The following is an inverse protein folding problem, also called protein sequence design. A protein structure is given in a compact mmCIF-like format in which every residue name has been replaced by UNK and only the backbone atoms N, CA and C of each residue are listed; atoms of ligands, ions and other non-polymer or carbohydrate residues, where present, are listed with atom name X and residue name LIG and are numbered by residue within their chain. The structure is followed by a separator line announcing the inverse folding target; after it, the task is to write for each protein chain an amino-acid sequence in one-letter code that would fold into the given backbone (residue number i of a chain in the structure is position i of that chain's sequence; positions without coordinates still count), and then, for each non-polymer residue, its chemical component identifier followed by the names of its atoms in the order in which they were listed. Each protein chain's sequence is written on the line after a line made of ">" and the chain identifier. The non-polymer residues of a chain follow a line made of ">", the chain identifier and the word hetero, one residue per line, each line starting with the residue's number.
data_IF_015715514584
#
_entry.id   IF_015715514584
#
_cell.length_a   1.000
_cell.length_b   1.000
_cell.length_c   1.000
_cell.angle_alpha   90.00
_cell.angle_beta   90.00
_cell.angle_gamma   90.00
#
_symmetry.space_group_name_H-M   'P 1'
#
loop_
_entity.id
_entity.type
_entity.pdbx_description
1 polymer ?
#
# COMPACT_ATOMS: atom_id res chain seq x y z
N UNK A 1 40.68 -11.29 -29.17
CA UNK A 1 40.11 -10.97 -27.73
C UNK A 1 38.77 -11.72 -27.57
N UNK A 2 38.97 -12.21 -26.24
CA UNK A 2 38.13 -13.41 -25.63
C UNK A 2 36.73 -13.40 -26.15
N UNK A 3 36.10 -13.78 -26.55
CA UNK A 3 34.60 -13.84 -26.66
C UNK A 3 33.93 -14.14 -25.26
N UNK A 4 34.41 -15.18 -25.00
CA UNK A 4 33.48 -15.85 -23.97
C UNK A 4 34.16 -15.44 -22.36
N UNK A 5 35.44 -14.77 -22.36
CA UNK A 5 35.67 -13.48 -21.60
C UNK A 5 34.90 -12.80 -21.08
N UNK A 6 34.68 -11.89 -22.51
CA UNK A 6 33.35 -10.37 -22.43
C UNK A 6 32.37 -11.61 -21.98
N UNK A 7 31.74 -12.39 -22.71
CA UNK A 7 30.22 -12.56 -21.93
C UNK A 7 29.67 -13.20 -20.67
N UNK A 8 31.22 -13.61 -20.30
CA UNK A 8 30.83 -13.86 -18.35
C UNK A 8 31.25 -12.76 -18.10
N UNK A 9 31.92 -11.83 -18.38
CA UNK A 9 31.90 -10.56 -17.30
C UNK A 9 30.80 -9.76 -17.62
N UNK A 10 30.10 -9.67 -18.76
CA UNK A 10 28.44 -9.03 -19.01
C UNK A 10 27.78 -9.90 -18.17
N UNK A 11 27.68 -10.98 -18.06
CA UNK A 11 25.97 -12.32 -17.73
C UNK A 11 26.81 -12.18 -16.04
N UNK A 12 28.10 -11.70 -15.36
CA UNK A 12 28.37 -11.47 -14.04
C UNK A 12 28.04 -10.14 -13.56
N UNK A 13 27.68 -8.80 -14.29
CA UNK A 13 27.67 -7.99 -14.39
C UNK A 13 25.78 -7.52 -14.14
N UNK A 14 25.09 -8.21 -15.17
CA UNK A 14 23.79 -8.13 -14.99
C UNK A 14 23.37 -9.30 -14.12
N UNK A 15 24.14 -10.26 -13.45
CA UNK A 15 23.59 -10.83 -12.22
C UNK A 15 23.50 -9.67 -11.26
N UNK A 16 24.79 -8.86 -10.95
CA UNK A 16 25.19 -8.56 -9.73
C UNK A 16 23.87 -7.28 -9.52
N UNK A 17 23.40 -6.67 -10.67
CA UNK A 17 22.42 -5.53 -11.21
C UNK A 17 21.03 -6.20 -10.70
N UNK A 18 20.97 -7.57 -11.23
CA UNK A 18 19.21 -8.04 -10.59
C UNK A 18 19.01 -8.05 -9.37
N UNK A 19 20.72 -8.50 -8.56
CA UNK A 19 20.53 -8.71 -7.21
C UNK A 19 20.08 -7.64 -6.53
N UNK A 20 20.90 -7.00 -6.91
CA UNK A 20 20.96 -5.07 -6.27
C UNK A 20 19.27 -4.27 -6.44
N UNK A 21 18.49 -5.04 -7.50
CA UNK A 21 16.66 -4.80 -7.99
C UNK A 21 16.36 -5.55 -6.48
N UNK A 22 16.53 -6.78 -6.62
CA UNK A 22 15.95 -7.68 -5.97
C UNK A 22 16.11 -7.53 -4.14
N UNK A 23 16.50 -6.81 -4.35
CA UNK A 23 17.26 -6.50 -2.69
C UNK A 23 16.19 -4.69 -2.50
N UNK A 24 16.59 -3.92 -3.17
CA UNK A 24 15.76 -2.33 -3.36
C UNK A 24 14.16 -2.98 -3.24
N UNK A 25 13.67 -3.68 -4.05
CA UNK A 25 12.30 -4.26 -3.84
C UNK A 25 11.85 -5.14 -2.70
N UNK A 26 12.98 -5.61 -1.88
CA UNK A 26 12.61 -6.53 -0.43
C UNK A 26 12.44 -5.23 0.60
N UNK A 27 13.43 -4.38 0.47
CA UNK A 27 13.70 -2.73 0.97
C UNK A 27 12.54 -2.14 1.23
N UNK A 28 11.80 -1.73 0.08
CA UNK A 28 11.26 -0.74 -0.08
C UNK A 28 9.56 -1.39 0.85
N UNK A 29 9.67 -0.41 1.66
CA UNK A 29 8.62 -0.71 3.12
C UNK A 29 7.19 -1.44 2.10
N UNK A 30 6.86 -2.43 2.70
CA UNK A 30 5.63 -3.19 2.39
C UNK A 30 4.07 -1.85 2.31
N UNK A 31 3.86 -1.27 1.18
CA UNK A 31 3.33 -0.55 1.20
C UNK A 31 1.88 -0.67 1.55
N UNK A 32 1.53 -1.99 2.07
CA UNK A 32 0.56 -2.76 2.96
C UNK A 32 0.30 -2.06 4.19
N UNK A 33 1.76 -1.52 5.03
CA UNK A 33 1.02 -1.00 6.25
C UNK A 33 1.03 0.57 6.43
N UNK A 34 0.73 1.41 5.24
CA UNK A 34 0.69 2.53 4.70
C UNK A 34 -1.03 2.78 5.60
N UNK A 35 -1.30 3.96 6.31
CA UNK A 35 -2.02 4.03 7.16
C UNK A 35 -3.30 5.21 6.06
N UNK A 36 -4.16 4.89 5.50
CA UNK A 36 -5.13 6.09 4.75
C UNK A 36 -6.29 6.55 5.45
N UNK A 37 -6.12 7.39 5.37
CA UNK A 37 -7.28 8.91 5.84
C UNK A 37 -8.89 8.65 5.00
N UNK A 38 -9.92 9.28 5.13
CA UNK A 38 -10.86 9.04 4.71
C UNK A 38 -10.88 9.76 2.98
N UNK A 39 -10.04 10.69 2.98
CA UNK A 39 -9.81 11.23 1.51
C UNK A 39 -8.59 10.31 0.65
N UNK A 40 -7.65 9.99 1.21
CA UNK A 40 -6.76 8.46 0.52
C UNK A 40 -7.80 7.31 -0.23
N UNK A 41 -8.85 6.92 0.80
CA UNK A 41 -10.13 6.22 0.31
C UNK A 41 -10.79 6.65 -0.97
N UNK A 42 -11.40 7.81 -0.28
CA UNK A 42 -12.37 8.25 -1.48
C UNK A 42 -11.10 8.37 -2.93
N UNK A 43 -10.45 9.09 -2.82
CA UNK A 43 -9.56 9.02 -4.51
C UNK A 43 -9.36 7.76 -5.32
N UNK A 44 -8.97 6.41 -4.06
CA UNK A 44 -8.93 5.45 -4.66
C UNK A 44 -10.05 4.53 -5.40
N UNK A 45 -11.21 4.93 -4.40
CA UNK A 45 -12.29 4.67 -4.57
C UNK A 45 -13.21 5.23 -6.25
N UNK A 46 -12.71 6.43 -6.23
CA UNK A 46 -12.91 7.34 -7.29
C UNK A 46 -14.47 7.80 -7.15
N UNK A 47 -14.58 8.09 -5.27
CA UNK A 47 -15.70 8.58 -4.77
C UNK A 47 -16.01 10.09 -4.06
N UNK A 48 -16.88 10.92 -3.88
CA UNK A 48 -16.84 11.82 -3.08
C UNK A 48 -16.41 11.55 -1.81
N UNK A 49 -15.49 12.96 -1.14
CA UNK A 49 -15.10 12.76 0.17
C UNK A 49 -16.45 12.16 1.31
N UNK A 50 -17.29 13.21 1.02
CA UNK A 50 -18.93 13.11 1.50
C UNK A 50 -19.20 11.65 1.88
N UNK A 51 -19.24 11.22 0.88
CA UNK A 51 -20.03 9.56 0.32
C UNK A 51 -19.60 8.78 0.57
N UNK A 52 -17.97 8.70 1.05
CA UNK A 52 -17.21 7.86 1.64
C UNK A 52 -17.05 7.37 3.25
N UNK A 53 -17.02 8.87 3.42
CA UNK A 53 -17.07 8.99 5.03
C UNK A 53 -18.63 8.74 5.48
N UNK A 54 -19.47 9.28 4.92
CA UNK A 54 -21.22 8.80 5.36
C UNK A 54 -21.23 7.43 5.19
N UNK A 55 -20.79 6.86 4.58
CA UNK A 55 -21.69 5.57 3.72
C UNK A 55 -20.96 4.18 3.81
N UNK A 56 -19.61 4.67 3.40
CA UNK A 56 -18.22 3.71 3.20
C UNK A 56 -17.69 3.27 5.00
N UNK A 57 -17.43 4.26 5.39
CA UNK A 57 -16.41 3.99 6.01
C UNK A 57 -17.41 3.33 7.59
N UNK A 58 -18.34 3.78 7.83
CA UNK A 58 -19.53 3.05 8.15
C UNK A 58 -19.91 2.03 8.24
N UNK A 59 -19.91 1.26 6.84
CA UNK A 59 -20.72 -0.04 6.72
C UNK A 59 -20.11 -1.01 7.00
N UNK A 60 -21.27 -2.10 7.60
CA UNK A 60 -20.78 -3.20 8.81
C UNK A 60 -19.43 -3.99 8.70
N UNK A 61 -18.97 -3.98 7.21
CA UNK A 61 -18.57 -5.10 6.74
C UNK A 61 -16.84 -4.00 6.27
N UNK A 62 -17.00 -2.84 6.50
CA UNK A 62 -15.74 -2.05 6.59
C UNK A 62 -14.43 -2.43 7.49
N UNK A 63 -13.50 -2.22 6.93
CA UNK A 63 -12.17 -2.14 7.93
C UNK A 63 -12.29 -1.56 8.90
N UNK A 64 -11.79 -2.08 10.39
CA UNK A 64 -11.80 -1.35 11.55
C UNK A 64 -10.89 -0.30 11.60
N UNK A 65 -11.61 0.88 11.81
CA UNK A 65 -10.23 2.58 11.96
C UNK A 65 -8.95 2.02 13.41
N UNK A 66 -7.99 2.42 12.59
CA UNK A 66 -6.63 2.42 13.33
C UNK A 66 -6.99 4.23 14.62
N UNK A 67 -6.85 4.15 15.23
CA UNK A 67 -6.62 5.66 16.06
C UNK A 67 -5.18 5.73 16.91
N UNK A 68 -4.54 6.29 15.87
CA UNK A 68 -3.12 6.31 15.73
C UNK A 68 -3.06 7.22 18.05
N UNK A 69 -2.26 7.12 18.83
CA UNK A 69 -2.76 8.00 20.03
C UNK A 69 -1.88 9.50 20.06
N UNK A 70 -2.79 10.82 19.88
CA UNK A 70 -1.82 11.86 19.73
C UNK A 70 -1.59 12.42 21.63
N UNK A 71 -0.92 13.59 21.64
CA UNK A 71 -0.99 14.07 23.20
C UNK A 71 -2.09 14.62 23.61
N UNK A 72 -2.68 15.24 22.48
CA UNK A 72 -4.31 15.43 22.90
C UNK A 72 -5.27 13.92 23.29
N UNK A 73 -6.10 14.59 24.13
CA UNK A 73 -6.75 13.28 24.24
C UNK A 73 -7.68 12.73 23.04
N UNK A 74 -7.80 10.75 23.11
CA UNK A 74 -8.17 10.09 22.10
C UNK A 74 -9.12 10.51 21.53
N UNK A 75 -10.25 11.05 21.94
CA UNK A 75 -11.32 11.82 21.22
C UNK A 75 -10.95 12.55 19.85
N UNK A 76 -10.11 13.28 20.07
CA UNK A 76 -9.46 14.05 18.89
C UNK A 76 -8.57 13.13 17.94
N UNK A 77 -8.77 12.17 17.62
CA UNK A 77 -7.59 11.35 16.80
C UNK A 77 -8.44 11.12 15.91
N UNK A 78 -8.15 11.11 14.26
CA UNK A 78 -8.98 11.43 13.67
C UNK A 78 -8.78 9.74 12.72
N UNK A 79 -9.88 8.91 12.67
CA UNK A 79 -9.35 7.20 12.32
C UNK A 79 -8.54 7.42 10.88
N UNK A 80 -7.98 6.27 10.73
CA UNK A 80 -6.81 5.70 9.91
C UNK A 80 -7.02 4.17 9.62
N UNK A 81 -6.90 3.97 8.18
CA UNK A 81 -7.11 2.08 8.56
C UNK A 81 -5.74 2.25 7.43
N UNK A 82 -5.61 0.75 7.26
CA UNK A 82 -4.51 0.06 6.38
C UNK A 82 -4.92 -0.02 5.11
N UNK A 83 -4.11 0.00 4.42
CA UNK A 83 -4.78 0.30 2.79
C UNK A 83 -4.64 -0.76 2.52
N UNK A 84 -4.11 -2.16 2.92
CA UNK A 84 -4.19 -3.59 2.80
C UNK A 84 -5.96 -3.89 2.97
N UNK A 85 -6.38 -3.57 3.79
CA UNK A 85 -7.76 -3.57 4.07
C UNK A 85 -8.76 -3.09 3.66
N UNK A 86 -8.68 -2.46 3.18
CA UNK A 86 -8.77 -0.75 2.42
C UNK A 86 -9.30 -1.82 0.65
N UNK A 87 -8.14 -2.08 0.76
CA UNK A 87 -7.87 -2.57 -0.68
C UNK A 87 -8.92 -4.45 -1.45
N UNK A 88 -8.58 -4.79 -0.06
CA UNK A 88 -9.35 -6.31 0.11
C UNK A 88 -10.15 -6.18 0.61
N UNK A 89 -10.80 -5.18 1.47
CA UNK A 89 -12.62 -5.19 0.83
C UNK A 89 -12.73 -4.64 -0.01
N UNK A 90 -12.05 -4.02 -0.84
CA UNK A 90 -13.24 -3.39 -2.28
C UNK A 90 -13.19 -4.78 -3.35
N UNK A 91 -11.81 -5.34 -3.24
CA UNK A 91 -11.81 -6.51 -3.81
C UNK A 91 -13.05 -8.02 -4.09
N UNK A 92 -13.46 -7.48 -2.45
CA UNK A 92 -14.73 -8.58 -2.40
C UNK A 92 -16.13 -8.47 -2.95
N UNK A 93 -16.41 -7.08 -3.40
CA UNK A 93 -17.60 -6.49 -4.22
C UNK A 93 -17.21 -6.25 -5.62
N UNK A 94 -16.14 -7.16 -6.03
CA UNK A 94 -16.24 -7.13 -7.51
C UNK A 94 -17.18 -8.05 -8.25
N UNK A 95 -18.37 -7.13 -8.49
CA UNK A 95 -19.23 -7.46 -9.81
C UNK A 95 -18.64 -8.97 -10.51
N UNK A 96 -19.23 -10.06 -10.79
CA UNK A 96 -18.99 -10.82 -12.04
C UNK A 96 -18.63 -9.79 -13.38
#
# INVERSE_FOLDING_TARGET
>A
MDHDALLQASIQRLEQVILCYEQKLKEQPEDDAALWNTADIADYLKLSYKYTNEYITTHINFPKPVRVPTKKSKQHCRPRWYRKDVLDWARRYKTK
#
